data_IF_034557586972
#
_entry.id   IF_034557586972
#
_cell.length_a   1.000
_cell.length_b   1.000
_cell.length_c   1.000
_cell.angle_alpha   90.00
_cell.angle_beta   90.00
_cell.angle_gamma   90.00
#
_symmetry.space_group_name_H-M   'P 1'
#
loop_
_entity.id
_entity.type
_entity.pdbx_description
1 polymer ?
#
# COMPACT_ATOMS: atom_id res chain seq x y z
N UNK A 1 23.65 3.98 0.57
CA UNK A 1 22.86 3.24 1.01
C UNK A 1 22.03 4.48 1.13
N UNK A 2 21.56 4.88 0.53
CA UNK A 2 19.67 5.70 -0.25
C UNK A 2 18.75 5.00 -0.14
N UNK A 3 17.73 5.19 1.22
CA UNK A 3 16.89 4.52 1.41
C UNK A 3 15.32 5.19 0.49
N UNK A 4 15.24 4.20 -0.51
CA UNK A 4 14.21 4.91 -1.56
C UNK A 4 12.29 5.28 -0.94
N UNK A 5 12.05 4.88 0.22
CA UNK A 5 10.98 5.04 0.42
C UNK A 5 9.85 5.99 0.23
N UNK A 6 10.76 7.25 0.03
CA UNK A 6 9.86 8.67 0.57
C UNK A 6 9.36 9.34 -0.91
N UNK A 7 9.39 8.77 -1.81
CA UNK A 7 9.16 9.22 -3.00
C UNK A 7 6.90 8.77 -3.24
N UNK A 8 6.49 8.54 -2.49
CA UNK A 8 4.91 7.89 -2.35
C UNK A 8 4.07 8.96 -1.85
N UNK A 9 4.95 9.95 -0.43
CA UNK A 9 4.26 10.67 -0.01
C UNK A 9 3.74 11.98 0.30
N UNK A 10 3.89 12.24 -1.43
CA UNK A 10 3.83 13.49 -1.51
C UNK A 10 2.09 13.47 -1.65
N UNK A 11 1.22 14.64 -1.44
CA UNK A 11 -0.59 14.67 -1.46
C UNK A 11 -0.31 14.71 -2.79
N UNK A 12 -0.46 14.12 -3.71
CA UNK A 12 -0.75 14.15 -4.99
C UNK A 12 -0.57 12.95 -6.26
N UNK A 13 -2.06 12.23 -6.34
CA UNK A 13 -1.45 11.03 -7.81
C UNK A 13 -3.09 10.67 -8.19
N UNK A 14 -3.99 12.28 -8.39
CA UNK A 14 -5.20 12.23 -9.14
C UNK A 14 -5.16 10.54 -10.06
N UNK A 15 -6.05 10.19 -10.06
CA UNK A 15 -6.66 9.16 -10.79
C UNK A 15 -7.44 7.59 -10.63
N UNK A 16 -8.39 8.41 -9.21
CA UNK A 16 -9.49 7.58 -9.38
C UNK A 16 -10.24 8.34 -8.42
N UNK A 17 -11.66 7.90 -8.47
CA UNK A 17 -12.85 8.22 -7.40
C UNK A 17 -12.48 7.92 -6.02
N UNK A 18 -12.04 8.74 -5.33
CA UNK A 18 -11.60 8.21 -4.25
C UNK A 18 -12.61 8.81 -3.00
N UNK A 19 -14.31 8.61 -3.27
CA UNK A 19 -15.09 9.41 -2.64
C UNK A 19 -15.28 7.98 -1.71
N UNK A 20 -15.48 6.85 -2.62
CA UNK A 20 -15.92 5.29 -1.45
C UNK A 20 -14.74 5.10 -0.73
N UNK A 21 -13.51 6.36 -0.55
CA UNK A 21 -13.01 6.11 0.72
C UNK A 21 -12.73 6.68 1.39
N UNK A 22 -13.70 7.73 1.49
CA UNK A 22 -13.95 8.86 2.64
C UNK A 22 -14.88 8.28 3.28
N UNK A 23 -14.46 8.59 5.17
CA UNK A 23 -14.58 8.68 6.22
C UNK A 23 -15.33 9.56 6.53
N UNK A 24 -16.43 9.54 6.79
CA UNK A 24 -17.36 11.16 7.20
C UNK A 24 -18.01 11.22 8.60
N UNK A 25 -18.01 10.12 9.19
CA UNK A 25 -18.71 9.15 10.48
C UNK A 25 -17.39 10.19 11.54
N UNK A 26 -18.17 11.23 12.49
CA UNK A 26 -17.06 11.53 13.42
C UNK A 26 -16.57 10.55 14.97
N UNK A 27 -17.63 9.32 14.58
CA UNK A 27 -17.27 8.20 16.06
C UNK A 27 -16.26 7.25 14.98
N UNK A 28 -16.59 7.02 13.92
CA UNK A 28 -15.16 6.46 12.94
C UNK A 28 -13.70 6.89 12.78
N UNK A 29 -13.43 8.34 12.58
CA UNK A 29 -12.90 9.31 12.77
C UNK A 29 -11.84 9.49 13.54
N UNK A 30 -12.77 9.35 15.33
CA UNK A 30 -12.41 9.55 16.46
C UNK A 30 -11.76 8.33 16.83
N UNK A 31 -12.47 6.95 16.54
CA UNK A 31 -11.96 6.04 16.83
C UNK A 31 -10.23 5.39 15.23
N UNK A 32 -10.19 6.28 13.83
CA UNK A 32 -9.24 5.54 14.06
C UNK A 32 -8.14 6.65 14.32
N UNK A 33 -7.97 7.57 14.55
CA UNK A 33 -7.39 8.97 14.99
C UNK A 33 -6.79 8.25 16.12
N UNK A 34 -7.70 7.56 17.42
CA UNK A 34 -7.71 7.30 18.32
C UNK A 34 -6.37 6.12 18.66
N UNK A 35 -6.76 5.03 17.26
CA UNK A 35 -6.03 4.05 17.24
C UNK A 35 -4.81 4.39 16.94
N UNK A 36 -4.50 5.24 15.93
CA UNK A 36 -3.18 6.23 15.24
C UNK A 36 -2.04 6.56 16.84
N UNK A 37 -3.08 7.10 17.72
CA UNK A 37 -2.44 7.92 18.37
C UNK A 37 -1.61 6.73 19.34
N UNK A 38 -2.75 5.92 19.65
CA UNK A 38 -2.54 4.52 20.78
C UNK A 38 -1.38 3.93 20.42
N UNK A 39 -1.01 3.73 18.82
CA UNK A 39 0.16 2.50 18.18
C UNK A 39 1.42 4.05 18.05
N UNK A 40 1.24 4.78 18.56
CA UNK A 40 2.62 5.88 18.11
C UNK A 40 2.69 6.17 17.19
N UNK A 41 1.81 5.85 15.64
CA UNK A 41 2.04 5.96 14.17
C UNK A 41 2.84 7.56 14.18
N UNK A 42 3.31 7.24 13.57
CA UNK A 42 4.69 8.21 12.65
C UNK A 42 4.16 9.35 11.58
N UNK A 43 3.27 10.23 11.86
CA UNK A 43 2.76 11.00 11.14
C UNK A 43 3.05 12.15 10.32
N UNK A 44 3.12 12.61 9.22
CA UNK A 44 3.72 13.14 8.31
C UNK A 44 2.55 14.39 7.92
N UNK A 45 3.18 15.66 8.59
CA UNK A 45 2.22 16.66 8.24
C UNK A 45 2.52 17.78 6.87
N UNK A 46 2.25 17.63 6.22
CA UNK A 46 2.22 18.98 4.66
C UNK A 46 1.65 20.05 4.85
N UNK A 47 2.55 21.00 4.79
CA UNK A 47 1.71 22.55 4.50
C UNK A 47 2.85 23.36 3.35
N UNK A 48 2.45 24.66 3.02
CA UNK A 48 3.34 25.68 2.25
C UNK A 48 2.51 24.82 0.92
N UNK A 49 1.82 24.15 0.19
CA UNK A 49 0.95 23.84 -0.93
C UNK A 49 2.21 22.44 -0.96
N UNK A 50 2.78 21.36 0.06
CA UNK A 50 2.97 20.20 -0.42
C UNK A 50 4.79 20.40 -0.09
N UNK A 51 4.74 21.84 -0.34
CA UNK A 51 6.59 21.90 -0.23
C UNK A 51 7.37 21.62 1.33
N UNK A 52 6.77 22.11 2.05
CA UNK A 52 7.33 22.03 3.78
C UNK A 52 6.54 20.51 4.23
N UNK A 53 7.23 20.00 5.33
CA UNK A 53 6.65 19.00 5.86
C UNK A 53 7.54 18.92 7.18
N UNK A 54 6.70 18.66 8.31
CA UNK A 54 7.16 18.14 9.42
C UNK A 54 6.60 16.32 10.22
N UNK A 55 7.81 16.05 10.67
CA UNK A 55 7.27 15.02 11.38
C UNK A 55 6.34 14.94 12.88
N UNK A 56 5.30 14.27 13.04
CA UNK A 56 4.39 14.43 13.90
C UNK A 56 4.32 12.70 14.58
N UNK A 57 3.22 12.68 15.57
CA UNK A 57 2.42 12.05 16.21
C UNK A 57 1.11 12.51 16.95
N UNK A 58 0.09 11.41 16.50
CA UNK A 58 -1.32 11.93 17.48
C UNK A 58 -0.72 11.43 18.96
N UNK A 59 -0.80 12.35 19.75
CA UNK A 59 -0.80 12.28 21.11
C UNK A 59 -2.46 11.87 22.14
N UNK A 60 -3.19 12.44 21.56
CA UNK A 60 -4.37 12.35 21.80
C UNK A 60 -5.82 12.64 21.21
N UNK A 61 -6.64 12.05 21.03
CA UNK A 61 -8.21 12.32 20.83
C UNK A 61 -9.32 12.65 21.57
N UNK A 62 -10.03 14.08 21.74
CA UNK A 62 -11.03 14.67 22.78
C UNK A 62 -12.09 14.44 21.33
N UNK A 63 -12.91 13.66 21.32
CA UNK A 63 -14.24 14.13 20.17
C UNK A 63 -15.45 14.41 20.67
N UNK A 64 -15.53 14.53 22.22
CA UNK A 64 -16.36 15.76 23.05
C UNK A 64 -15.97 17.10 22.93
N UNK A 65 -15.01 17.06 22.77
CA UNK A 65 -14.58 18.61 22.46
C UNK A 65 -14.16 19.04 21.34
N UNK A 66 -14.50 18.37 20.09
CA UNK A 66 -13.63 18.31 18.78
C UNK A 66 -12.54 18.15 18.49
N UNK A 67 -11.70 18.09 19.49
CA UNK A 67 -10.09 17.88 19.27
C UNK A 67 -9.20 16.93 18.93
N UNK A 68 -8.12 16.96 18.32
CA UNK A 68 -6.81 16.50 18.22
C UNK A 68 -5.91 17.15 18.66
N UNK A 69 -4.45 15.93 19.27
CA UNK A 69 -3.81 17.14 19.55
C UNK A 69 -2.54 16.12 19.37
N UNK A 70 -1.37 16.90 19.14
CA UNK A 70 -0.76 16.26 18.12
C UNK A 70 0.61 17.25 18.45
N UNK A 71 1.48 15.77 18.72
CA UNK A 71 3.09 16.37 19.01
C UNK A 71 3.81 17.63 18.00
N UNK A 72 5.15 18.19 18.86
CA UNK A 72 6.14 18.81 17.69
C UNK A 72 6.64 18.33 16.78
N UNK A 73 6.88 18.80 15.62
CA UNK A 73 8.09 18.52 15.28
C UNK A 73 9.70 18.41 15.74
N UNK A 74 10.09 18.25 15.64
CA UNK A 74 11.94 18.22 15.58
C UNK A 74 12.48 19.67 15.40
N UNK A 75 12.48 20.37 14.70
CA UNK A 75 12.24 21.85 13.63
C UNK A 75 11.90 22.87 14.12
N UNK A 76 12.10 23.74 15.32
CA UNK A 76 10.95 24.63 16.07
C UNK A 76 10.67 25.47 15.13
N UNK A 77 11.48 25.82 13.91
CA UNK A 77 11.40 26.70 12.65
C UNK A 77 9.75 26.33 11.86
N UNK A 78 10.46 25.10 11.69
CA UNK A 78 9.00 24.40 10.62
C UNK A 78 7.81 24.38 11.39
N UNK A 79 7.95 23.90 12.49
CA UNK A 79 6.58 24.14 13.62
C UNK A 79 6.07 25.33 13.63
N UNK A 80 6.53 26.69 13.95
CA UNK A 80 6.19 28.12 13.70
C UNK A 80 5.59 27.98 12.22
N UNK A 81 6.07 27.80 11.20
CA UNK A 81 5.73 27.51 9.59
C UNK A 81 4.55 26.63 9.53
N UNK A 82 4.23 25.80 10.33
CA UNK A 82 3.26 24.74 10.04
C UNK A 82 2.06 25.47 10.68
N UNK A 83 1.99 26.13 11.57
CA UNK A 83 1.15 26.74 12.55
C UNK A 83 0.78 28.08 11.72
N UNK A 84 1.29 29.16 10.78
CA UNK A 84 1.16 30.01 10.75
C UNK A 84 0.47 29.69 9.13
N UNK A 85 0.62 28.16 8.37
CA UNK A 85 -0.28 27.33 7.35
C UNK A 85 -1.73 27.63 7.48
N UNK A 86 -2.68 28.28 6.35
CA UNK A 86 -4.26 27.92 6.56
C UNK A 86 -4.75 26.62 5.64
N UNK A 87 -3.65 25.88 5.81
CA UNK A 87 -3.84 24.23 5.23
C UNK A 87 -2.64 23.36 5.90
N UNK A 88 -3.40 21.97 6.83
CA UNK A 88 -2.34 21.05 7.05
C UNK A 88 -3.11 20.29 6.49
N UNK A 89 -2.27 19.11 5.49
CA UNK A 89 -2.20 17.71 5.18
C UNK A 89 -1.85 16.64 5.64
N UNK A 90 -2.04 15.63 6.96
CA UNK A 90 -1.51 14.92 7.49
C UNK A 90 -2.01 13.71 6.82
N UNK A 91 -0.50 12.71 6.18
CA UNK A 91 -0.22 11.65 5.50
C UNK A 91 0.07 10.36 6.91
N UNK A 92 -0.24 9.57 6.87
CA UNK A 92 0.20 8.38 8.04
C UNK A 92 0.07 6.99 7.01
N UNK A 93 0.94 5.93 7.38
CA UNK A 93 0.61 4.87 6.70
C UNK A 93 0.55 3.84 8.34
N UNK A 94 -0.24 3.41 8.33
CA UNK A 94 -0.81 2.05 9.50
C UNK A 94 -1.43 1.06 9.09
N UNK A 95 -0.28 -0.23 9.40
CA UNK A 95 -0.26 -1.37 8.91
C UNK A 95 -1.13 -1.55 7.26
N UNK A 96 0.24 -0.80 6.63
CA UNK A 96 -0.23 -0.58 5.21
C UNK A 96 -1.44 -0.25 4.54
N UNK A 97 -2.06 0.52 5.48
CA UNK A 97 -3.18 1.15 4.87
C UNK A 97 -3.19 2.85 5.15
N UNK A 98 -3.03 3.47 4.29
CA UNK A 98 -2.50 4.94 3.85
C UNK A 98 -4.01 5.83 4.54
N UNK A 99 -3.85 6.71 5.26
CA UNK A 99 -4.43 7.16 5.79
C UNK A 99 -4.33 8.92 5.61
N UNK A 100 -5.68 9.72 5.30
CA UNK A 100 -5.27 11.42 4.94
C UNK A 100 -5.99 11.56 5.85
N UNK A 101 -5.94 13.00 6.13
CA UNK A 101 -7.00 13.97 6.50
C UNK A 101 -6.06 15.41 7.10
N UNK A 102 -6.94 16.27 6.72
CA UNK A 102 -6.21 17.79 6.63
C UNK A 102 -6.98 18.15 7.92
N UNK A 103 -6.53 19.72 7.92
CA UNK A 103 -6.74 20.88 9.06
C UNK A 103 -6.44 22.09 8.50
N UNK A 104 -7.68 23.19 8.82
CA UNK A 104 -7.21 24.11 8.31
C UNK A 104 -6.11 25.35 8.88
N UNK A 105 -6.06 25.10 10.39
CA UNK A 105 -4.78 25.38 11.46
C UNK A 105 -4.34 24.53 12.57
N UNK A 106 -3.48 24.92 12.71
CA UNK A 106 -2.47 24.43 13.97
C UNK A 106 -2.26 25.53 15.06
N UNK A 107 -2.66 24.58 16.54
CA UNK A 107 -2.87 25.77 17.60
C UNK A 107 -2.01 25.29 18.44
N UNK A 108 -1.16 26.39 19.10
CA UNK A 108 -0.44 25.71 20.49
C UNK A 108 -1.06 25.30 21.76
N UNK A 109 -0.73 24.16 22.03
CA UNK A 109 -1.61 23.72 23.65
C UNK A 109 -0.62 23.08 24.05
N UNK A 110 -1.04 22.82 25.68
CA UNK A 110 -0.66 22.13 26.47
C UNK A 110 -1.36 20.65 26.91
N UNK A 111 -0.49 19.20 26.78
CA UNK A 111 -1.45 18.06 27.08
C UNK A 111 -0.17 17.82 28.01
N UNK A 112 -0.58 16.85 29.19
CA UNK A 112 0.33 16.40 29.91
C UNK A 112 1.29 16.64 30.33
N UNK A 113 1.27 18.38 30.53
CA UNK A 113 2.42 18.96 30.80
C UNK A 113 3.54 19.38 29.17
N UNK A 114 3.38 18.63 28.17
CA UNK A 114 4.10 19.14 26.81
C UNK A 114 3.56 20.23 25.99
N UNK A 115 4.35 20.62 25.55
CA UNK A 115 3.59 22.04 24.16
C UNK A 115 3.27 20.66 23.15
N UNK A 116 2.34 20.99 22.56
CA UNK A 116 1.68 20.15 21.91
C UNK A 116 0.92 21.12 20.30
N UNK A 117 0.61 20.93 19.68
CA UNK A 117 -0.10 21.21 18.38
C UNK A 117 -1.69 21.24 18.96
N UNK A 118 -3.15 21.71 18.89
CA UNK A 118 -3.82 21.37 18.87
C UNK A 118 -4.87 21.65 17.18
N UNK A 119 -5.97 20.75 16.94
CA UNK A 119 -6.48 21.19 15.51
C UNK A 119 -8.04 20.79 15.72
N UNK A 120 -8.96 21.12 15.22
CA UNK A 120 -10.14 20.53 15.22
C UNK A 120 -10.39 19.09 14.63
N UNK A 121 -11.44 18.32 15.33
CA UNK A 121 -11.50 16.91 14.72
C UNK A 121 -11.78 17.21 12.86
N UNK A 122 -11.13 16.57 11.91
CA UNK A 122 -11.38 16.61 10.38
C UNK A 122 -12.66 16.16 10.38
N UNK A 123 -13.17 17.03 9.37
CA UNK A 123 -14.93 17.07 8.35
C UNK A 123 -14.44 15.50 7.93
N UNK A 124 -13.46 14.97 7.45
CA UNK A 124 -13.31 13.51 6.81
C UNK A 124 -11.95 13.05 6.88
N UNK A 125 -12.23 11.70 7.02
CA UNK A 125 -11.03 11.00 6.61
C UNK A 125 -10.85 9.77 5.32
N UNK A 126 -9.84 10.55 4.66
CA UNK A 126 -9.42 9.06 3.55
C UNK A 126 -8.83 8.21 4.30
N UNK A 127 -9.59 6.67 4.13
CA UNK A 127 -8.58 5.63 4.46
C UNK A 127 -8.49 4.71 2.98
N UNK A 128 -7.32 4.79 2.54
CA UNK A 128 -7.18 3.98 1.09
C UNK A 128 -6.72 2.65 1.15
N UNK A 129 -7.83 2.26 1.80
CA UNK A 129 -7.86 0.10 1.98
C UNK A 129 -8.41 -0.44 0.52
N UNK A 130 -7.53 0.10 -0.32
CA UNK A 130 -8.19 -0.51 -1.52
C UNK A 130 -7.68 -1.98 -2.08
N UNK A 131 -7.62 -2.50 -0.63
CA UNK A 131 -7.19 -4.32 -1.12
C UNK A 131 -8.39 -5.18 -0.42
N UNK A 132 -9.31 -5.45 -0.91
CA UNK A 132 -9.87 -7.06 -0.91
C UNK A 132 -9.29 -8.42 -0.35
N UNK A 133 -7.89 -8.62 -1.22
CA UNK A 133 -7.18 -9.65 -0.40
C UNK A 133 -5.43 -9.00 -0.11
N UNK A 134 -5.11 -10.26 0.99
CA UNK A 134 -3.91 -9.92 1.41
C UNK A 134 -2.88 -10.05 0.15
N UNK A 135 -1.98 -10.11 0.06
CA UNK A 135 -0.82 -10.12 -0.94
C UNK A 135 0.73 -10.10 0.04
N UNK A 136 1.30 -11.80 -0.67
CA UNK A 136 2.63 -11.60 -0.53
C UNK A 136 3.66 -12.00 -1.52
N UNK A 137 4.75 -10.97 -1.39
CA UNK A 137 5.67 -10.96 -2.29
C UNK A 137 6.59 -12.67 -2.33
N UNK A 138 6.32 -12.92 -3.53
CA UNK A 138 7.00 -14.51 -3.64
C UNK A 138 8.67 -14.05 -3.71
N UNK A 139 8.83 -15.53 -3.21
CA UNK A 139 10.81 -15.49 -3.36
C UNK A 139 11.63 -15.46 -4.40
N UNK A 140 12.53 -14.61 -4.36
CA UNK A 140 13.37 -14.44 -5.69
C UNK A 140 14.40 -15.55 -5.98
N UNK A 141 14.34 -16.53 -5.15
CA UNK A 141 15.38 -17.50 -4.96
C UNK A 141 14.77 -19.07 -6.05
N UNK A 142 13.55 -19.14 -6.11
CA UNK A 142 12.69 -19.52 -6.50
C UNK A 142 11.47 -18.80 -7.33
N UNK A 143 11.24 -18.09 -7.75
CA UNK A 143 10.29 -17.93 -8.04
C UNK A 143 9.15 -18.24 -9.11
N UNK A 144 7.93 -17.94 -8.60
CA UNK A 144 7.10 -18.69 -8.91
C UNK A 144 6.40 -18.16 -10.42
N UNK A 145 6.11 -18.98 -11.07
CA UNK A 145 5.67 -18.76 -12.53
C UNK A 145 4.38 -18.69 -12.88
N UNK A 146 3.82 -17.73 -13.64
CA UNK A 146 2.30 -18.04 -14.76
C UNK A 146 2.96 -18.28 -15.89
N UNK A 147 2.11 -19.59 -16.76
CA UNK A 147 2.10 -20.10 -17.76
C UNK A 147 0.97 -19.07 -18.38
N UNK A 148 1.11 -18.21 -19.51
CA UNK A 148 0.13 -17.64 -20.49
C UNK A 148 0.30 -18.37 -21.74
N UNK A 149 -0.86 -18.90 -22.21
CA UNK A 149 -1.42 -19.79 -23.24
C UNK A 149 -1.47 -18.85 -24.36
N UNK A 150 -0.64 -19.76 -25.66
CA UNK A 150 -0.76 -18.67 -26.49
C UNK A 150 -2.59 -17.95 -27.05
N UNK A 151 -2.57 -16.91 -27.50
CA UNK A 151 -3.66 -16.50 -27.60
C UNK A 151 -4.19 -16.42 -28.87
N UNK A 152 -2.94 -16.43 -29.95
CA UNK A 152 -3.45 -16.51 -31.56
C UNK A 152 -3.16 -17.99 -32.06
N UNK A 153 -3.51 -18.21 -32.91
CA UNK A 153 -2.93 -19.42 -34.22
C UNK A 153 -1.31 -18.96 -34.60
N UNK A 154 -0.87 -17.97 -34.38
CA UNK A 154 0.21 -17.69 -34.63
C UNK A 154 1.09 -17.69 -33.79
N UNK A 155 1.13 -17.37 -32.26
CA UNK A 155 1.91 -17.83 -31.47
C UNK A 155 2.23 -19.36 -31.14
N UNK A 156 3.00 -20.17 -31.23
CA UNK A 156 2.67 -21.54 -31.25
C UNK A 156 2.97 -21.81 -29.20
N UNK A 157 4.00 -21.42 -29.02
CA UNK A 157 4.93 -21.47 -27.26
C UNK A 157 3.96 -20.20 -26.58
N UNK A 158 3.79 -21.05 -25.00
CA UNK A 158 3.35 -20.40 -24.03
C UNK A 158 4.08 -19.58 -23.52
N UNK A 159 3.97 -18.74 -23.12
CA UNK A 159 5.07 -17.69 -22.28
C UNK A 159 4.92 -17.76 -20.96
N UNK A 160 6.25 -17.77 -20.38
CA UNK A 160 6.19 -18.21 -19.04
C UNK A 160 6.55 -16.62 -17.77
N UNK A 161 6.12 -16.18 -17.62
CA UNK A 161 6.08 -15.19 -16.80
C UNK A 161 6.43 -15.30 -14.96
N UNK A 162 7.38 -14.13 -14.64
CA UNK A 162 7.44 -14.40 -13.10
C UNK A 162 6.63 -13.89 -12.20
N UNK A 163 5.66 -13.99 -11.10
CA UNK A 163 5.10 -13.65 -10.50
C UNK A 163 5.55 -13.07 -9.21
N UNK A 164 5.90 -12.11 -9.11
CA UNK A 164 6.46 -10.85 -8.12
C UNK A 164 5.59 -10.85 -6.67
N UNK A 165 4.33 -10.62 -6.48
CA UNK A 165 3.14 -11.13 -5.84
C UNK A 165 2.04 -11.71 -5.68
N UNK A 166 1.64 -12.29 -5.11
CA UNK A 166 0.47 -13.26 -4.94
C UNK A 166 -0.72 -12.55 -4.17
N UNK A 167 -1.90 -12.63 -4.57
CA UNK A 167 -3.36 -13.05 -3.13
C UNK A 167 -4.52 -13.51 -3.62
N UNK A 168 -5.21 -13.87 -3.09
CA UNK A 168 -6.53 -14.68 -3.13
C UNK A 168 -7.41 -14.09 -4.63
N UNK A 169 -7.27 -12.88 -5.00
CA UNK A 169 -8.15 -11.98 -6.02
C UNK A 169 -6.90 -11.61 -7.57
N UNK A 170 -5.43 -12.31 -7.26
CA UNK A 170 -4.70 -11.74 -8.18
C UNK A 170 -3.54 -11.69 -8.42
N UNK A 171 -2.49 -11.60 -9.08
CA UNK A 171 -1.34 -11.80 -8.60
C UNK A 171 -0.27 -10.55 -9.57
N UNK A 172 0.86 -10.10 -9.21
CA UNK A 172 1.75 -8.97 -10.01
C UNK A 172 2.40 -9.79 -10.51
N UNK A 173 2.55 -9.81 -12.26
CA UNK A 173 3.61 -10.80 -12.84
C UNK A 173 4.81 -9.72 -13.62
N UNK A 174 6.04 -10.00 -13.61
CA UNK A 174 7.24 -9.05 -14.00
C UNK A 174 7.96 -9.96 -15.65
N UNK A 175 8.09 -10.07 -16.68
CA UNK A 175 8.61 -10.73 -17.49
C UNK A 175 9.63 -9.52 -18.31
N UNK A 176 10.73 -10.14 -18.46
CA UNK A 176 11.96 -9.91 -19.06
C UNK A 176 11.80 -9.47 -21.12
N UNK A 177 10.41 -10.02 -21.43
CA UNK A 177 10.68 -10.22 -23.07
C UNK A 177 9.22 -9.92 -23.09
N UNK A 178 8.07 -9.35 -22.71
CA UNK A 178 7.29 -9.58 -23.23
C UNK A 178 6.53 -8.72 -24.40
N UNK A 179 5.70 -9.65 -25.10
CA UNK A 179 5.01 -8.33 -26.05
C UNK A 179 4.67 -7.44 -26.17
N UNK A 180 3.87 -6.40 -26.97
CA UNK A 180 3.52 -5.21 -26.51
C UNK A 180 2.07 -5.19 -25.91
N UNK A 181 1.51 -6.57 -26.17
CA UNK A 181 -0.36 -6.86 -25.69
C UNK A 181 -0.12 -6.59 -24.31
N UNK A 182 0.56 -6.66 -23.08
CA UNK A 182 0.34 -6.96 -22.13
C UNK A 182 0.10 -5.64 -21.51
N UNK A 183 -1.10 -5.22 -22.22
CA UNK A 183 -2.17 -3.94 -21.53
C UNK A 183 -3.04 -3.89 -21.19
N UNK A 184 -3.23 -2.67 -20.23
CA UNK A 184 -4.34 -2.53 -19.07
C UNK A 184 -5.76 -3.08 -20.08
N UNK A 185 -6.55 -3.82 -19.29
CA UNK A 185 -7.72 -4.70 -20.23
C UNK A 185 -7.34 -5.74 -20.97
N UNK A 186 -6.22 -6.14 -20.94
CA UNK A 186 -6.02 -7.46 -22.13
C UNK A 186 -6.50 -8.19 -20.85
N UNK A 187 -6.56 -10.11 -21.48
CA UNK A 187 -7.54 -10.70 -20.97
C UNK A 187 -6.63 -11.86 -21.59
N UNK A 188 -6.21 -12.91 -20.71
CA UNK A 188 -5.53 -14.12 -20.61
C UNK A 188 -6.37 -14.88 -20.16
N UNK A 189 -6.97 -16.04 -21.14
CA UNK A 189 -7.52 -17.46 -20.76
C UNK A 189 -6.56 -18.32 -20.80
N UNK A 190 -6.86 -19.93 -19.23
CA UNK A 190 -6.33 -20.49 -19.30
C UNK A 190 -4.68 -20.92 -18.72
N UNK A 191 -4.37 -19.40 -17.89
CA UNK A 191 -3.43 -19.05 -17.15
C UNK A 191 -2.92 -20.26 -16.42
N UNK A 192 -1.79 -20.83 -16.19
CA UNK A 192 -1.57 -21.95 -15.57
C UNK A 192 -0.38 -21.22 -14.39
N UNK A 193 -0.75 -21.73 -13.04
CA UNK A 193 -0.05 -21.12 -11.73
C UNK A 193 0.40 -22.54 -11.05
N UNK A 194 1.88 -22.02 -11.61
CA UNK A 194 2.10 -23.55 -10.80
C UNK A 194 3.06 -23.60 -9.55
N UNK A 195 2.18 -24.03 -7.92
CA UNK A 195 2.34 -23.66 -6.91
C UNK A 195 3.27 -24.71 -6.38
N UNK A 196 4.69 -24.34 -5.88
CA UNK A 196 5.37 -26.06 -5.39
C UNK A 196 4.43 -26.68 -4.18
N UNK A 197 4.65 -27.64 -4.57
CA UNK A 197 4.22 -28.87 -3.59
C UNK A 197 2.87 -28.74 -3.36
N UNK A 198 2.32 -27.88 -3.95
CA UNK A 198 0.71 -27.55 -4.40
C UNK A 198 -0.36 -28.28 -4.73
N UNK A 199 0.54 -28.39 -5.88
CA UNK A 199 0.10 -28.59 -7.67
C UNK A 199 0.03 -26.86 -8.71
N UNK A 200 -0.85 -26.97 -9.64
CA UNK A 200 -1.45 -25.82 -10.20
C UNK A 200 -2.56 -25.57 -10.34
N UNK A 201 -2.90 -24.50 -10.54
CA UNK A 201 -3.93 -23.64 -10.67
C UNK A 201 -4.49 -23.35 -12.35
N UNK A 202 -5.29 -23.71 -12.83
CA UNK A 202 -5.91 -23.00 -13.98
C UNK A 202 -6.46 -21.79 -13.83
N UNK A 203 -6.57 -20.61 -14.09
CA UNK A 203 -7.65 -19.46 -14.03
C UNK A 203 -7.26 -18.50 -15.20
N UNK A 204 -8.48 -17.47 -15.69
CA UNK A 204 -8.00 -16.45 -16.25
C UNK A 204 -7.35 -15.28 -15.78
N UNK A 205 -6.85 -14.68 -16.91
CA UNK A 205 -6.81 -13.21 -16.05
C UNK A 205 -6.28 -11.82 -16.21
N UNK A 206 -7.03 -10.82 -16.45
CA UNK A 206 -7.25 -9.53 -16.88
C UNK A 206 -6.12 -8.51 -16.11
N UNK A 207 -5.61 -7.97 -17.02
CA UNK A 207 -4.93 -6.89 -16.52
C UNK A 207 -5.41 -5.75 -16.25
N UNK A 208 -5.28 -4.99 -15.08
CA UNK A 208 -5.47 -4.14 -14.19
C UNK A 208 -4.77 -2.79 -14.10
N UNK A 209 -3.17 -3.51 -14.36
CA UNK A 209 -2.16 -2.38 -14.10
C UNK A 209 -0.76 -2.77 -15.12
N UNK A 210 -0.93 -1.69 -16.05
CA UNK A 210 0.69 -2.31 -16.42
C UNK A 210 1.78 -0.92 -16.54
N UNK A 211 3.16 -1.13 -16.26
CA UNK A 211 4.30 0.01 -16.36
C UNK A 211 5.38 -0.32 -16.65
N UNK A 212 6.39 -0.01 -16.97
CA UNK A 212 8.13 -0.28 -17.21
C UNK A 212 8.43 -0.34 -15.70
N UNK A 213 9.53 -1.11 -15.06
CA UNK A 213 10.10 -1.16 -14.23
C UNK A 213 11.44 -1.04 -14.73
N UNK A 214 12.41 -0.22 -14.19
CA UNK A 214 13.80 -0.54 -14.04
C UNK A 214 14.33 -1.43 -13.35
N UNK A 215 15.13 -2.29 -13.77
CA UNK A 215 15.89 -3.29 -12.34
C UNK A 215 16.69 -2.91 -12.06
N UNK A 216 17.62 -2.93 -11.37
CA UNK A 216 19.12 -2.74 -10.21
C UNK A 216 20.18 -2.69 -11.57
N UNK A 217 19.96 -3.93 -12.55
CA UNK A 217 20.62 -4.28 -13.49
C UNK A 217 20.36 -2.76 -14.60
N UNK A 218 19.86 -1.70 -14.77
CA UNK A 218 19.39 -1.23 -15.52
C UNK A 218 18.57 -2.04 -16.68
N UNK A 219 18.25 -2.98 -16.80
CA UNK A 219 17.28 -3.80 -17.79
C UNK A 219 15.79 -2.71 -17.85
N UNK A 220 14.97 -2.61 -18.69
CA UNK A 220 13.72 -2.25 -18.35
C UNK A 220 12.74 -3.43 -18.55
N UNK A 221 12.03 -3.75 -17.79
CA UNK A 221 11.10 -4.48 -17.69
C UNK A 221 9.90 -4.18 -17.83
N UNK A 222 8.26 -4.64 -18.25
CA UNK A 222 7.03 -4.41 -17.88
C UNK A 222 6.46 -5.01 -16.54
N UNK A 223 6.06 -4.73 -15.84
CA UNK A 223 5.55 -5.17 -14.21
C UNK A 223 4.08 -4.84 -14.84
N UNK A 224 3.35 -5.89 -15.00
CA UNK A 224 1.55 -5.93 -14.79
C UNK A 224 0.87 -6.56 -13.64
N UNK A 225 0.19 -5.76 -13.31
CA UNK A 225 -0.68 -6.35 -11.98
C UNK A 225 -1.78 -7.32 -12.93
N UNK A 226 -2.15 -8.29 -12.35
CA UNK A 226 -3.65 -8.74 -12.86
C UNK A 226 -4.58 -9.19 -12.02
N UNK A 227 -6.10 -9.45 -12.49
CA UNK A 227 -7.28 -9.65 -11.60
C UNK A 227 -7.13 -11.21 -12.01
N UNK A 228 -7.50 -12.41 -10.95
CA UNK A 228 -8.76 -13.95 -11.48
C UNK A 228 -10.27 -13.17 -12.01
N UNK A 229 -10.02 -13.90 -12.90
CA UNK A 229 -11.78 -13.51 -13.83
C UNK A 229 -12.56 -15.25 -13.29
N UNK A 230 -13.32 -15.07 -12.65
CA UNK A 230 -14.58 -16.19 -11.64
C UNK A 230 -13.47 -17.80 -11.25
N UNK A 231 -12.99 -16.83 -10.35
CA UNK A 231 -11.55 -18.37 -10.31
C UNK A 231 -12.59 -18.91 -9.30
N UNK A 232 -12.87 -20.06 -9.66
CA UNK A 232 -13.73 -21.74 -8.38
C UNK A 232 -13.36 -21.51 -7.34
N UNK A 233 -13.76 -21.68 -6.23
CA UNK A 233 -12.83 -22.04 -4.88
C UNK A 233 -12.19 -22.74 -4.20
N UNK A 234 -12.14 -23.88 -5.04
CA UNK A 234 -10.84 -24.94 -5.06
C UNK A 234 -9.68 -24.24 -5.64
N UNK A 235 -9.71 -23.29 -6.26
CA UNK A 235 -8.32 -22.96 -6.78
C UNK A 235 -7.93 -21.65 -5.81
N UNK A 236 -8.56 -21.22 -5.16
CA UNK A 236 -8.62 -19.91 -4.35
C UNK A 236 -8.36 -20.59 -3.30
N UNK A 237 -8.92 -21.40 -2.79
CA UNK A 237 -8.14 -22.25 -1.73
C UNK A 237 -7.03 -22.99 -1.71
N UNK A 238 -6.18 -23.23 -2.76
CA UNK A 238 -5.18 -23.57 -2.68
C UNK A 238 -3.99 -22.52 -3.19
N UNK A 239 -4.40 -21.52 -3.55
CA UNK A 239 -3.64 -20.40 -3.51
C UNK A 239 -3.78 -19.51 -2.04
N UNK A 240 -4.87 -19.98 -1.30
CA UNK A 240 -4.75 -19.08 0.08
C UNK A 240 -3.85 -20.30 0.81
N UNK A 241 -3.75 -21.67 0.59
CA UNK A 241 -2.69 -22.13 1.49
C UNK A 241 -1.46 -21.87 1.15
N UNK A 242 -1.02 -21.87 -0.44
CA UNK A 242 0.36 -21.28 -0.82
C UNK A 242 0.36 -19.87 0.06
N UNK A 243 -0.57 -19.44 0.27
CA UNK A 243 -0.34 -17.45 1.03
C UNK A 243 0.52 -18.10 2.07
N UNK A 244 -0.33 -18.58 3.12
CA UNK A 244 -0.35 -18.93 4.23
C UNK A 244 0.92 -19.85 4.51
N UNK A 245 1.55 -20.45 3.18
CA UNK A 245 2.71 -21.86 3.63
C UNK A 245 3.88 -20.10 3.59
N UNK A 246 4.22 -19.73 2.40
CA UNK A 246 5.10 -18.44 2.83
C UNK A 246 4.69 -17.30 3.75
N UNK A 247 3.63 -16.93 4.14
CA UNK A 247 3.88 -16.06 5.13
C UNK A 247 4.62 -16.86 6.41
N UNK A 248 4.42 -18.09 6.64
CA UNK A 248 4.89 -18.84 7.79
C UNK A 248 6.88 -19.10 7.73
N UNK A 249 7.24 -19.24 6.23
CA UNK A 249 8.14 -19.04 6.08
C UNK A 249 9.23 -18.06 5.95
N UNK A 250 8.61 -16.76 6.02
CA UNK A 250 8.82 -15.12 6.12
C UNK A 250 8.84 -15.20 7.63
N UNK A 251 7.77 -15.51 8.43
CA UNK A 251 8.21 -15.72 9.53
C UNK A 251 9.23 -16.30 10.87
N UNK A 252 9.38 -17.45 10.07
CA UNK A 252 10.42 -18.22 10.62
C UNK A 252 11.68 -17.61 10.31
N UNK A 253 12.15 -16.89 8.90
CA UNK A 253 13.10 -16.49 8.23
C UNK A 253 13.69 -15.18 9.31
N UNK A 254 12.61 -14.24 9.45
CA UNK A 254 12.44 -13.07 10.13
C UNK A 254 12.68 -13.14 11.94
N UNK A 255 12.45 -14.42 12.35
CA UNK A 255 12.98 -14.81 13.11
C UNK A 255 14.33 -15.51 13.67
N UNK A 256 14.58 -16.06 13.27
CA UNK A 256 16.08 -16.61 12.54
C UNK A 256 17.48 -15.49 12.55
N UNK A 257 16.48 -13.91 12.56
CA UNK A 257 17.30 -12.96 11.90
C UNK A 257 17.82 -12.35 12.98
N UNK A 258 16.60 -12.51 14.16
CA UNK A 258 16.67 -11.85 16.09
C UNK A 258 17.71 -12.58 16.80
N UNK A 259 17.77 -14.04 16.54
CA UNK A 259 18.40 -15.46 17.46
C UNK A 259 20.07 -15.06 16.93
N UNK A 260 20.29 -13.88 15.34
CA UNK A 260 21.76 -14.28 15.28
C UNK A 260 22.48 -12.79 15.41
N UNK A 261 21.73 -12.07 16.05
CA UNK A 261 22.38 -10.41 16.24
C UNK A 261 22.23 -10.40 17.48
#
# INVERSE_FOLDING_TARGET
MQNHTDKHLKPDAAGADQSKYLIYSRLEIAAILGTLGKAGSMVTAYFGGGNDFILTSIVAVRPEQNMVFLDYGADAAANQRARQAGKITFVVVHKRIEIRFAAESLRQARFGGRDVFSMAMPATLLRLQRREYFRITTPLTRPLVCIIAPQTAQVHAPAEVTIVDISCGGIAVIDPCVPDDIDTGACFRGCRILLPELGEVTTDIVVRSAFEVTLRSGAKHKRAGCEFVDMRERARSLIQRYISKLEREHKDRAGARWEKA
#
